data_IF_846044123977
#
_entry.id   IF_846044123977
#
_cell.length_a   1.000
_cell.length_b   1.000
_cell.length_c   1.000
_cell.angle_alpha   90.00
_cell.angle_beta   90.00
_cell.angle_gamma   90.00
#
_symmetry.space_group_name_H-M   'P 1'
#
loop_
_entity.id
_entity.type
_entity.pdbx_description
1 polymer ?
#
# COMPACT_ATOMS: atom_id res chain seq x y z
N UNK A 1 6.79 -4.72 6.01
CA UNK A 1 6.14 -5.80 4.65
C UNK A 1 7.36 -5.98 4.49
N UNK A 2 7.32 -7.05 3.72
CA UNK A 2 8.52 -7.78 2.62
C UNK A 2 7.63 -7.67 1.21
N UNK A 3 8.64 -6.68 0.85
CA UNK A 3 8.07 -5.99 -0.66
C UNK A 3 9.44 -7.05 -2.02
N UNK A 4 9.06 -7.73 -2.85
CA UNK A 4 9.91 -7.84 -4.21
C UNK A 4 9.74 -6.56 -5.17
N UNK A 5 10.86 -6.12 -5.41
CA UNK A 5 11.11 -4.66 -6.68
C UNK A 5 12.05 -5.14 -7.62
N UNK A 6 11.81 -4.82 -8.68
CA UNK A 6 12.30 -4.42 -10.30
C UNK A 6 12.89 -3.22 -10.88
N UNK A 7 13.81 -2.82 -11.22
CA UNK A 7 14.07 -2.00 -11.81
C UNK A 7 13.21 -2.08 -13.20
N UNK A 8 12.52 -0.83 -13.59
CA UNK A 8 12.17 -0.61 -14.80
C UNK A 8 12.64 -1.30 -16.58
N UNK A 9 13.99 -0.71 -15.85
CA UNK A 9 15.24 -1.03 -16.76
C UNK A 9 15.76 -2.22 -16.96
N UNK A 10 15.62 -2.69 -15.85
CA UNK A 10 16.33 -4.45 -15.42
C UNK A 10 15.40 -5.23 -15.00
N UNK A 11 14.21 -5.69 -15.96
CA UNK A 11 13.57 -6.61 -15.16
C UNK A 11 13.77 -8.26 -14.68
N UNK A 12 15.51 -8.39 -14.66
CA UNK A 12 15.66 -9.26 -14.51
C UNK A 12 16.06 -9.74 -12.81
N UNK A 13 16.70 -8.55 -12.44
CA UNK A 13 17.30 -8.58 -11.37
C UNK A 13 16.01 -7.87 -10.48
N UNK A 14 15.69 -8.76 -9.06
CA UNK A 14 14.93 -8.45 -8.12
C UNK A 14 15.72 -8.66 -6.73
N UNK A 15 15.01 -6.99 -5.74
CA UNK A 15 15.22 -6.99 -4.81
C UNK A 15 14.28 -7.48 -3.27
N UNK A 16 14.82 -8.15 -2.39
CA UNK A 16 13.87 -7.87 -1.22
C UNK A 16 14.32 -7.04 0.13
N UNK A 17 13.11 -6.06 0.03
CA UNK A 17 13.02 -5.00 1.45
C UNK A 17 11.85 -5.11 2.42
N UNK A 18 12.15 -4.90 3.49
CA UNK A 18 11.29 -4.70 4.32
C UNK A 18 10.61 -3.18 4.31
N UNK A 19 9.29 -2.96 4.21
CA UNK A 19 8.85 -1.57 4.21
C UNK A 19 8.24 -0.98 5.29
N UNK A 20 8.11 0.13 6.01
CA UNK A 20 8.75 0.94 5.91
C UNK A 20 10.01 0.84 6.83
N UNK A 21 10.99 1.89 6.04
CA UNK A 21 12.29 2.45 6.66
C UNK A 21 12.52 3.80 6.80
N UNK A 22 14.09 3.84 7.32
CA UNK A 22 14.37 4.87 7.27
C UNK A 22 15.02 5.45 6.22
N UNK A 23 16.18 6.55 5.68
CA UNK A 23 16.34 7.32 4.66
C UNK A 23 17.48 6.66 4.49
N UNK A 24 18.59 6.23 5.08
CA UNK A 24 19.64 5.31 5.08
C UNK A 24 19.37 3.94 4.43
N UNK A 25 18.65 3.33 5.24
CA UNK A 25 17.79 1.73 3.86
C UNK A 25 17.45 2.55 2.99
N UNK A 26 16.70 3.65 2.77
CA UNK A 26 15.75 3.43 1.18
C UNK A 26 17.24 4.18 0.41
N UNK A 27 18.46 4.56 0.43
CA UNK A 27 19.25 5.02 -0.51
C UNK A 27 19.84 3.67 -0.64
N UNK A 28 20.10 2.76 0.36
CA UNK A 28 20.29 1.54 0.15
C UNK A 28 20.10 0.32 -0.90
N UNK A 29 18.36 1.12 -1.01
CA UNK A 29 17.60 0.25 -2.07
C UNK A 29 17.70 0.75 -3.74
N UNK A 30 17.88 2.26 -3.45
CA UNK A 30 18.08 2.82 -4.41
C UNK A 30 19.38 1.84 -5.75
N UNK A 31 20.39 2.22 -4.74
CA UNK A 31 21.90 1.56 -4.71
C UNK A 31 21.68 0.24 -5.28
N UNK A 32 20.92 -0.96 -4.78
CA UNK A 32 20.82 -2.32 -4.93
C UNK A 32 20.12 -2.28 -6.29
N UNK A 33 18.87 -1.66 -6.65
CA UNK A 33 18.49 -1.38 -7.72
C UNK A 33 18.97 -0.68 -8.93
N UNK A 34 20.12 -0.02 -8.96
CA UNK A 34 21.10 0.52 -9.73
C UNK A 34 20.03 1.59 -10.48
N UNK A 35 19.06 2.44 -9.64
CA UNK A 35 18.14 3.78 -10.19
C UNK A 35 18.51 5.04 -9.41
N UNK A 36 18.48 6.19 -9.68
CA UNK A 36 17.89 7.24 -9.30
C UNK A 36 17.19 7.51 -8.45
N UNK A 37 17.17 8.34 -7.06
CA UNK A 37 16.41 8.88 -6.83
C UNK A 37 15.22 9.91 -7.55
N UNK A 38 14.07 9.58 -7.61
CA UNK A 38 12.92 10.08 -8.81
C UNK A 38 11.89 10.83 -8.35
N UNK A 39 11.23 11.78 -8.58
CA UNK A 39 9.76 11.51 -8.80
C UNK A 39 8.45 10.97 -8.98
N UNK A 40 9.18 10.57 -10.76
CA UNK A 40 8.74 9.66 -11.46
C UNK A 40 8.96 8.15 -10.98
N UNK A 41 8.17 7.17 -11.78
CA UNK A 41 8.53 5.56 -11.47
C UNK A 41 8.90 5.31 -12.11
N UNK A 42 10.26 4.42 -11.22
CA UNK A 42 11.17 3.72 -11.76
C UNK A 42 11.51 2.41 -11.28
N UNK A 43 10.61 1.89 -10.67
CA UNK A 43 10.77 0.64 -10.27
C UNK A 43 9.33 0.26 -10.25
N UNK A 44 9.25 -1.25 -10.28
CA UNK A 44 7.89 -1.84 -9.77
C UNK A 44 7.57 -2.84 -8.87
N UNK A 45 6.62 -3.32 -8.68
CA UNK A 45 6.26 -4.28 -7.24
C UNK A 45 6.36 -5.62 -8.47
N UNK A 46 7.30 -6.63 -8.11
CA UNK A 46 7.23 -8.09 -8.71
C UNK A 46 6.22 -8.36 -7.71
N UNK A 47 6.36 -7.99 -6.44
CA UNK A 47 4.87 -9.31 -5.38
C UNK A 47 5.09 -8.44 -3.99
N UNK A 48 4.35 -9.18 -3.09
CA UNK A 48 4.60 -8.46 -1.38
C UNK A 48 4.46 -10.22 -1.24
N UNK A 49 5.21 -10.46 0.30
CA UNK A 49 5.23 -11.57 0.48
C UNK A 49 4.81 -11.72 1.94
N UNK A 50 4.20 -12.96 2.29
CA UNK A 50 3.25 -13.23 3.42
C UNK A 50 2.01 -12.36 3.61
N UNK A 51 1.47 -11.67 2.66
CA UNK A 51 0.47 -10.96 2.13
C UNK A 51 -0.59 -11.23 1.07
N UNK A 52 -1.12 -11.83 1.14
CA UNK A 52 -1.41 -11.97 -0.51
C UNK A 52 -2.79 -11.24 -0.70
N UNK A 53 -3.66 -10.10 -0.34
CA UNK A 53 -4.35 -9.22 0.25
C UNK A 53 -3.50 -8.26 -0.42
N UNK A 54 -2.78 -7.67 0.55
CA UNK A 54 -1.91 -6.41 -0.30
C UNK A 54 -1.13 -6.89 -2.04
N UNK A 55 -0.91 -8.01 -2.03
CA UNK A 55 0.16 -8.93 -3.49
C UNK A 55 -1.12 -8.73 -4.21
N UNK A 56 -2.56 -8.54 -3.90
CA UNK A 56 -3.36 -8.42 -5.45
C UNK A 56 -3.16 -6.69 -5.41
N UNK A 57 -3.31 -6.41 -4.36
CA UNK A 57 -3.27 -4.41 -4.62
C UNK A 57 -2.09 -4.24 -5.26
N UNK A 58 -1.10 -4.46 -4.70
CA UNK A 58 0.17 -3.54 -5.13
C UNK A 58 1.05 -4.47 -6.39
N UNK A 59 0.87 -5.75 -6.45
CA UNK A 59 1.72 -6.31 -7.54
C UNK A 59 1.29 -5.93 -8.72
N UNK A 60 2.39 -5.53 -9.50
CA UNK A 60 2.51 -5.12 -11.07
C UNK A 60 2.37 -3.33 -10.98
N UNK A 61 2.25 -2.57 -9.77
CA UNK A 61 2.30 -1.32 -10.38
C UNK A 61 3.92 -0.84 -10.38
N UNK A 62 4.13 0.30 -10.87
CA UNK A 62 5.10 1.15 -11.13
C UNK A 62 5.20 1.89 -9.82
N UNK A 63 6.21 2.73 -9.42
CA UNK A 63 6.59 3.07 -8.03
C UNK A 63 7.63 3.78 -7.97
N UNK A 64 8.16 4.79 -7.82
CA UNK A 64 9.36 5.06 -6.70
C UNK A 64 9.39 4.46 -4.99
N UNK A 65 10.80 4.32 -5.17
CA UNK A 65 10.63 4.11 -3.52
C UNK A 65 10.30 4.63 -2.06
N UNK A 66 10.32 6.05 -2.89
CA UNK A 66 9.98 7.28 -1.37
C UNK A 66 8.31 6.86 -1.56
N UNK A 67 7.44 6.72 -2.18
CA UNK A 67 6.22 6.87 -2.40
C UNK A 67 6.09 5.76 -1.82
N UNK A 68 6.45 4.50 -1.68
CA UNK A 68 6.36 3.10 -1.58
C UNK A 68 6.40 3.03 -0.02
N UNK A 69 7.40 3.32 0.34
CA UNK A 69 8.11 4.04 1.94
C UNK A 69 7.00 4.56 2.90
N UNK A 70 6.63 5.89 1.75
CA UNK A 70 5.74 6.98 2.49
C UNK A 70 4.08 5.99 2.84
N UNK A 71 3.97 5.23 1.98
CA UNK A 71 2.23 4.27 1.65
C UNK A 71 2.66 4.00 3.03
N UNK A 72 3.58 2.50 3.41
CA UNK A 72 3.96 2.22 4.62
C UNK A 72 4.28 2.78 5.93
N UNK A 73 4.94 3.31 5.86
CA UNK A 73 4.96 4.54 7.27
C UNK A 73 3.79 4.97 7.75
N UNK A 74 2.70 5.42 6.51
CA UNK A 74 0.95 5.56 6.52
C UNK A 74 0.09 4.67 7.13
N UNK A 75 0.92 3.68 6.80
CA UNK A 75 -0.03 2.31 6.87
C UNK A 75 -0.03 1.38 8.35
N UNK A 76 1.44 2.26 8.76
CA UNK A 76 2.05 1.78 10.35
C UNK A 76 1.17 2.60 11.40
N UNK A 77 0.45 3.39 11.09
CA UNK A 77 -0.28 4.16 12.21
C UNK A 77 -2.02 3.69 12.13
N UNK A 78 -2.11 3.02 10.93
CA UNK A 78 -4.02 2.42 11.09
C UNK A 78 -3.77 1.37 12.00
N UNK A 79 -5.17 1.84 12.73
CA UNK A 79 -5.67 0.62 13.82
C UNK A 79 -6.05 -0.77 12.98
N UNK A 80 -6.92 -1.41 13.39
CA UNK A 80 -7.19 -3.03 12.71
C UNK A 80 -8.75 -2.58 12.03
N UNK A 81 -9.04 -1.69 12.31
CA UNK A 81 -10.15 -1.01 11.58
C UNK A 81 -10.05 -0.45 10.08
N UNK A 82 -9.02 0.51 10.40
CA UNK A 82 -8.85 1.44 9.33
C UNK A 82 -8.01 0.71 8.47
N UNK A 83 -7.27 -0.35 9.26
CA UNK A 83 -6.38 -1.11 7.88
C UNK A 83 -7.74 -1.83 7.19
N UNK A 84 -8.80 -2.55 7.54
CA UNK A 84 -9.68 -3.30 7.44
C UNK A 84 -10.35 -2.71 5.89
N UNK A 85 -10.70 -1.84 6.38
CA UNK A 85 -11.17 -0.29 5.56
C UNK A 85 -10.39 -0.11 4.47
N UNK A 86 -9.13 0.26 4.79
CA UNK A 86 -8.23 0.47 3.79
C UNK A 86 -8.18 -0.60 2.32
N UNK A 87 -7.50 -1.78 3.12
CA UNK A 87 -7.80 -3.06 1.87
C UNK A 87 -9.36 -3.01 0.97
N UNK A 88 -10.15 -3.22 1.62
CA UNK A 88 -11.24 -3.44 1.21
C UNK A 88 -11.47 -1.94 0.42
N UNK A 89 -11.24 -0.60 0.69
CA UNK A 89 -11.73 0.54 -0.32
C UNK A 89 -10.49 0.18 -1.89
N UNK A 90 -9.26 -0.23 -1.32
CA UNK A 90 -8.30 -0.66 -2.56
C UNK A 90 -8.74 -1.10 -3.20
N UNK A 91 -8.94 -2.81 -2.56
CA UNK A 91 -9.70 -3.69 -3.70
C UNK A 91 -10.59 -2.97 -4.74
N UNK A 92 -12.07 -2.17 -3.74
CA UNK A 92 -13.25 -1.81 -4.82
C UNK A 92 -12.86 -0.78 -5.94
N UNK A 93 -12.22 0.07 -5.35
CA UNK A 93 -11.61 1.30 -6.55
C UNK A 93 -10.41 0.76 -7.21
N UNK A 94 -9.82 -0.28 -6.67
CA UNK A 94 -8.49 -0.54 -7.72
C UNK A 94 -7.65 0.20 -8.64
N UNK A 95 -6.96 1.60 -7.66
CA UNK A 95 -6.38 2.09 -7.78
C UNK A 95 -4.96 1.47 -8.81
N UNK A 96 -4.80 2.60 -9.30
CA UNK A 96 -3.81 2.37 -10.67
C UNK A 96 -1.80 2.89 -10.14
N UNK A 97 -2.11 3.74 -9.21
CA UNK A 97 -0.68 4.53 -8.74
C UNK A 97 -0.63 4.24 -7.51
N UNK A 98 0.61 4.39 -6.91
CA UNK A 98 1.11 4.07 -5.28
C UNK A 98 0.43 5.54 -4.73
N UNK A 99 0.44 6.71 -5.32
CA UNK A 99 0.28 8.10 -5.01
C UNK A 99 -1.44 8.14 -5.10
N UNK A 100 -2.20 7.26 -5.97
CA UNK A 100 -3.87 7.02 -5.49
C UNK A 100 -3.99 6.38 -4.23
N UNK A 101 -3.41 4.57 -3.80
CA UNK A 101 -3.51 4.65 -2.64
C UNK A 101 -3.06 5.12 -1.58
N UNK A 102 -2.05 6.06 -2.02
CA UNK A 102 -1.72 7.21 -0.58
C UNK A 102 -2.78 8.12 -0.24
N UNK A 103 -3.33 8.63 -1.62
CA UNK A 103 -4.77 9.22 -1.50
C UNK A 103 -6.06 8.55 -0.27
N UNK A 104 -6.19 7.49 -0.95
CA UNK A 104 -6.74 6.50 -0.13
C UNK A 104 -6.65 6.18 1.12
N UNK A 105 -5.28 6.59 1.40
CA UNK A 105 -5.29 6.14 3.33
C UNK A 105 -5.45 6.99 4.09
N UNK A 106 -5.71 8.43 2.98
CA UNK A 106 -5.87 9.71 3.72
C UNK A 106 -7.78 9.80 4.06
N UNK A 107 -8.53 9.44 2.67
CA UNK A 107 -9.86 9.22 2.92
C UNK A 107 -10.47 7.63 3.00
N UNK A 108 -9.71 6.98 4.08
CA UNK A 108 -10.52 5.98 4.85
C UNK A 108 -11.66 6.68 5.52
N UNK A 109 -11.59 6.88 6.03
CA UNK A 109 -13.03 7.48 6.94
C UNK A 109 -14.24 8.25 5.73
N UNK A 110 -13.93 8.41 4.46
CA UNK A 110 -15.20 8.29 4.15
C UNK A 110 -15.67 6.81 3.48
N UNK A 111 -15.56 5.82 3.66
CA UNK A 111 -15.74 4.50 3.94
C UNK A 111 -16.01 3.63 4.73
N UNK A 112 -16.97 2.97 4.81
CA UNK A 112 -17.94 2.01 5.69
C UNK A 112 -17.97 0.81 4.96
N UNK A 113 -16.60 -0.01 5.97
CA UNK A 113 -16.57 -1.05 5.73
C UNK A 113 -18.24 -2.46 7.07
N UNK A 114 -18.84 -2.92 6.11
CA UNK A 114 -20.25 -3.60 6.47
C UNK A 114 -19.55 -5.13 6.76
N UNK A 115 -19.12 -5.50 7.54
CA UNK A 115 -18.14 -7.05 7.86
C UNK A 115 -19.43 -8.18 8.84
N UNK A 116 -20.42 -7.60 9.59
CA UNK A 116 -21.25 -8.30 10.16
C UNK A 116 -22.72 -8.19 9.74
N UNK A 117 -23.35 -8.83 9.10
CA UNK A 117 -24.52 -8.92 8.53
C UNK A 117 -25.51 -9.27 9.61
N UNK A 118 -25.22 -10.30 10.90
CA UNK A 118 -25.80 -10.89 11.85
C UNK A 118 -26.88 -9.71 12.67
N UNK A 119 -26.80 -8.66 12.68
CA UNK A 119 -27.64 -7.37 13.88
C UNK A 119 -27.76 -6.15 12.53
N UNK A 120 -28.10 -5.88 11.45
CA UNK A 120 -28.55 -4.75 11.39
C UNK A 120 -28.77 -3.36 11.84
N UNK A 121 -29.39 -4.16 13.01
CA UNK A 121 -29.52 -2.60 14.02
C UNK A 121 -28.29 -2.18 14.43
N UNK A 122 -27.34 -3.21 15.01
CA UNK A 122 -25.87 -2.44 15.77
C UNK A 122 -25.28 -1.60 13.99
N UNK A 123 -25.13 -2.26 13.26
CA UNK A 123 -24.71 -2.16 11.79
C UNK A 123 -25.18 -0.60 11.40
N UNK A 124 -26.46 -0.68 11.05
CA UNK A 124 -27.42 1.14 11.06
C UNK A 124 -26.98 1.68 11.95
N UNK A 125 -26.52 1.95 13.26
CA UNK A 125 -26.44 2.67 14.25
C UNK A 125 -24.67 2.81 14.50
N UNK A 126 -23.71 1.98 13.75
CA UNK A 126 -22.28 2.53 14.01
C UNK A 126 -21.98 3.31 12.59
N UNK A 127 -23.07 2.89 11.50
CA UNK A 127 -22.92 3.89 10.35
C UNK A 127 -23.27 5.66 10.91
N UNK A 128 -24.15 5.27 11.29
CA UNK A 128 -24.73 7.08 11.89
C UNK A 128 -24.57 7.74 12.45
N UNK A 129 -22.92 6.82 13.54
CA UNK A 129 -22.48 7.67 14.57
C UNK A 129 -21.27 7.94 13.77
N UNK A 130 -20.78 7.02 12.85
CA UNK A 130 -19.75 7.81 12.24
C UNK A 130 -19.08 8.18 10.92
N UNK A 131 -20.32 8.63 10.21
CA UNK A 131 -20.70 9.58 9.42
C UNK A 131 -21.00 10.92 10.06
#
# INVERSE_FOLDING_TARGET
MLIRLKSIDRKEESIMFNFPDDESEISNVYNQLKIEASAAPNCYIDGVVYDSDMNEILKGKECNIDELNFLFKRMDSFDAKERKVFFASAFAENPKTIAELINLSFNTHCYSLVSDFNNLETVGKDLYLSE
#
